data_IF_623393487836
#
_entry.id   IF_623393487836
#
_cell.length_a   1.000
_cell.length_b   1.000
_cell.length_c   1.000
_cell.angle_alpha   90.00
_cell.angle_beta   90.00
_cell.angle_gamma   90.00
#
_symmetry.space_group_name_H-M   'P 1'
#
loop_
_entity.id
_entity.type
_entity.pdbx_description
1 polymer ?
#
# COMPACT_ATOMS: atom_id res chain seq x y z
N UNK A 1 -7.73 24.09 -17.07
CA UNK A 1 -7.30 22.91 -17.44
C UNK A 1 -8.50 21.77 -16.95
N UNK A 2 -8.58 20.86 -17.86
CA UNK A 2 -10.12 19.90 -16.98
C UNK A 2 -9.30 18.71 -15.96
N UNK A 3 -9.18 19.99 -14.70
CA UNK A 3 -9.24 19.06 -13.35
C UNK A 3 -9.76 17.38 -13.52
N UNK A 4 -10.90 17.30 -13.78
CA UNK A 4 -11.47 16.02 -13.83
C UNK A 4 -11.10 15.13 -14.97
N UNK A 5 -10.05 15.15 -15.82
CA UNK A 5 -9.82 14.22 -16.81
C UNK A 5 -8.60 13.17 -16.19
N UNK A 6 -8.58 11.87 -17.06
CA UNK A 6 -7.78 10.59 -16.71
C UNK A 6 -6.57 11.03 -16.31
N UNK A 7 -5.90 12.26 -17.12
CA UNK A 7 -4.99 12.64 -16.46
C UNK A 7 -4.32 13.32 -15.18
N UNK A 8 -5.73 13.70 -14.09
CA UNK A 8 -5.57 13.80 -13.06
C UNK A 8 -6.25 13.15 -11.87
N UNK A 9 -6.60 11.83 -12.54
CA UNK A 9 -7.57 10.58 -11.76
C UNK A 9 -6.44 10.30 -10.53
N UNK A 10 -5.47 9.83 -10.53
CA UNK A 10 -4.74 9.73 -9.26
C UNK A 10 -4.82 10.82 -8.33
N UNK A 11 -4.37 12.34 -8.99
CA UNK A 11 -4.75 13.01 -7.64
C UNK A 11 -6.44 13.25 -7.22
N UNK A 12 -7.10 13.30 -7.99
CA UNK A 12 -8.64 13.31 -7.52
C UNK A 12 -9.18 11.92 -6.54
N UNK A 13 -8.47 11.37 -6.68
CA UNK A 13 -8.28 9.33 -5.91
C UNK A 13 -7.89 9.81 -4.59
N UNK A 14 -6.59 10.82 -4.83
CA UNK A 14 -5.81 10.79 -3.45
C UNK A 14 -6.28 12.23 -2.21
N UNK A 15 -7.10 13.41 -3.30
CA UNK A 15 -7.57 13.86 -2.61
C UNK A 15 -8.88 14.02 -1.69
N UNK A 16 -9.54 12.71 -2.78
CA UNK A 16 -10.93 12.56 -1.97
C UNK A 16 -10.62 11.38 -1.05
N UNK A 17 -9.71 10.64 -0.98
CA UNK A 17 -9.09 9.80 0.16
C UNK A 17 -8.96 10.04 1.53
N UNK A 18 -8.21 11.61 1.17
CA UNK A 18 -7.96 12.28 2.29
C UNK A 18 -9.33 12.95 2.69
N UNK A 19 -9.65 13.76 1.96
CA UNK A 19 -11.00 14.17 2.32
C UNK A 19 -11.77 13.25 3.45
N UNK A 20 -11.87 11.41 2.89
CA UNK A 20 -12.48 10.65 3.46
C UNK A 20 -12.02 10.46 5.13
N UNK A 21 -10.81 10.62 4.88
CA UNK A 21 -10.03 10.06 6.26
C UNK A 21 -10.19 11.08 7.07
N UNK A 22 -9.69 12.47 6.97
CA UNK A 22 -10.38 13.47 7.84
C UNK A 22 -11.89 13.47 8.27
N UNK A 23 -12.60 13.00 7.16
CA UNK A 23 -14.24 13.15 7.97
C UNK A 23 -14.18 12.25 8.77
N UNK A 24 -13.83 10.59 8.39
CA UNK A 24 -13.47 9.64 9.52
C UNK A 24 -12.90 10.12 10.48
N UNK A 25 -12.12 11.03 10.95
CA UNK A 25 -11.61 11.60 11.87
C UNK A 25 -12.65 12.14 13.04
N UNK A 26 -13.79 13.16 12.26
CA UNK A 26 -14.46 13.80 12.94
C UNK A 26 -15.84 13.03 13.42
N UNK A 27 -16.47 12.15 12.25
CA UNK A 27 -17.57 11.94 12.01
C UNK A 27 -17.51 10.30 12.83
N UNK A 28 -16.31 9.26 12.87
CA UNK A 28 -15.98 7.97 13.53
C UNK A 28 -16.05 7.92 14.89
N UNK A 29 -16.83 7.15 15.51
CA UNK A 29 -16.72 6.81 17.34
C UNK A 29 -15.59 6.64 17.63
N UNK A 30 -14.61 6.44 17.30
CA UNK A 30 -13.29 6.36 18.03
C UNK A 30 -12.70 8.16 18.50
N UNK A 31 -12.88 8.50 19.36
CA UNK A 31 -12.11 9.56 19.86
C UNK A 31 -10.57 9.70 20.27
N UNK A 32 -9.62 10.07 20.28
CA UNK A 32 -8.33 10.75 20.99
C UNK A 32 -7.95 11.60 22.05
N UNK A 33 -7.56 11.06 23.06
CA UNK A 33 -7.44 12.01 23.82
C UNK A 33 -6.27 13.18 23.63
N UNK A 34 -6.92 14.62 23.96
CA UNK A 34 -5.84 15.78 23.88
C UNK A 34 -5.25 15.65 22.11
N UNK A 35 -6.20 15.69 21.21
CA UNK A 35 -6.06 15.81 19.69
C UNK A 35 -6.20 17.26 19.45
N UNK A 36 -5.22 18.02 19.28
CA UNK A 36 -5.07 19.45 18.86
C UNK A 36 -5.32 19.25 17.33
N UNK A 37 -6.94 19.31 17.20
CA UNK A 37 -7.16 19.27 15.29
C UNK A 37 -6.62 20.12 14.52
N UNK A 38 -6.51 21.36 15.09
CA UNK A 38 -5.77 22.56 14.54
C UNK A 38 -4.36 22.40 14.22
N UNK A 39 -3.34 21.90 14.95
CA UNK A 39 -2.03 21.95 14.14
C UNK A 39 -2.16 20.04 13.44
N UNK A 40 -2.99 18.97 13.59
CA UNK A 40 -2.87 18.36 12.48
C UNK A 40 -3.08 18.53 11.36
N UNK A 41 -4.77 18.76 11.43
CA UNK A 41 -5.50 19.23 9.99
C UNK A 41 -4.49 20.49 9.06
N UNK A 42 -4.12 21.31 10.07
CA UNK A 42 -3.19 22.58 9.37
C UNK A 42 -2.29 21.82 8.65
N UNK A 43 -0.95 20.97 8.97
CA UNK A 43 -0.38 20.19 8.42
C UNK A 43 -0.12 19.36 6.88
N UNK A 44 -1.58 18.38 7.65
CA UNK A 44 -2.41 17.76 6.50
C UNK A 44 -2.75 18.20 5.57
N UNK A 45 -3.79 19.64 5.40
CA UNK A 45 -4.13 20.55 4.57
C UNK A 45 -2.90 21.26 3.17
N UNK A 46 -2.08 21.60 4.41
CA UNK A 46 -0.38 22.01 3.53
C UNK A 46 0.09 21.09 2.94
N UNK A 47 0.22 19.68 3.55
CA UNK A 47 0.74 18.55 2.63
C UNK A 47 -0.26 17.76 1.15
N UNK A 48 -1.31 18.03 1.37
CA UNK A 48 -2.48 17.36 0.23
C UNK A 48 -2.14 19.17 -0.68
N UNK A 49 -2.06 20.40 -0.26
CA UNK A 49 -2.00 21.22 -1.45
C UNK A 49 -0.57 20.96 -1.94
N UNK A 50 0.58 20.85 -1.31
CA UNK A 50 1.59 20.75 -1.98
C UNK A 50 1.91 19.39 -2.94
N UNK A 51 1.15 18.65 -2.03
CA UNK A 51 0.97 17.19 -3.35
C UNK A 51 -0.01 17.34 -4.74
N UNK A 52 -0.81 18.23 -4.75
CA UNK A 52 -1.56 18.64 -5.66
C UNK A 52 -0.77 19.88 -6.72
N UNK A 53 -0.10 20.31 -6.00
CA UNK A 53 0.79 21.44 -6.75
C UNK A 53 1.78 20.41 -7.83
N UNK A 54 3.17 19.61 -6.95
CA UNK A 54 4.17 19.05 -7.54
C UNK A 54 3.25 17.88 -8.50
N UNK A 55 2.02 17.27 -8.08
CA UNK A 55 1.44 16.47 -9.12
C UNK A 55 0.75 17.12 -10.46
N UNK A 56 0.33 18.40 -10.39
CA UNK A 56 -0.28 18.98 -11.35
C UNK A 56 1.09 19.64 -12.08
N UNK A 57 2.20 19.96 -11.49
CA UNK A 57 3.71 19.89 -12.56
C UNK A 57 4.15 18.74 -13.05
N UNK A 58 3.96 18.18 -12.12
CA UNK A 58 4.51 16.50 -13.03
C UNK A 58 3.28 15.46 -13.91
N UNK A 59 2.61 16.24 -14.10
CA UNK A 59 1.72 15.76 -14.92
C UNK A 59 1.68 16.37 -16.23
N UNK A 60 2.34 17.83 -16.28
CA UNK A 60 2.59 18.58 -17.32
C UNK A 60 3.41 17.89 -18.92
N UNK A 61 2.59 18.05 -19.82
CA UNK A 61 3.62 18.21 -20.69
C UNK A 61 2.64 16.95 -21.71
N UNK A 62 3.15 16.13 -23.14
CA UNK A 62 1.85 15.58 -23.84
C UNK A 62 1.10 14.75 -22.95
N UNK A 63 0.18 14.35 -23.39
CA UNK A 63 -0.61 13.43 -22.64
C UNK A 63 -1.26 13.25 -23.83
N UNK A 64 -0.71 12.15 -25.20
CA UNK A 64 -1.09 11.59 -26.00
C UNK A 64 -1.70 10.45 -25.61
N UNK A 65 -3.13 10.72 -26.05
CA UNK A 65 -3.45 8.94 -26.09
C UNK A 65 -2.95 8.12 -27.09
N UNK A 66 -2.40 6.81 -26.70
CA UNK A 66 -2.08 6.29 -27.43
C UNK A 66 -3.02 5.44 -28.28
N UNK A 67 -2.65 5.51 -29.69
CA UNK A 67 -3.36 4.64 -30.55
C UNK A 67 -3.92 3.61 -30.27
N UNK A 68 -2.50 2.85 -30.33
CA UNK A 68 -2.43 1.66 -30.08
C UNK A 68 -1.26 1.48 -28.76
N UNK A 69 -2.40 1.24 -27.81
CA UNK A 69 -2.01 1.68 -26.02
C UNK A 69 -1.77 -0.24 -25.96
N UNK A 70 -2.50 -1.47 -26.74
CA UNK A 70 -2.32 -2.93 -26.46
C UNK A 70 -0.89 -3.34 -27.02
N UNK A 71 -0.86 -2.78 -27.99
CA UNK A 71 1.02 -2.89 -28.73
C UNK A 71 1.66 -2.42 -28.17
N UNK A 72 2.00 -1.34 -27.40
CA UNK A 72 2.92 -0.46 -26.22
C UNK A 72 2.73 -1.31 -25.42
N UNK A 73 1.43 -1.71 -24.48
CA UNK A 73 1.47 -2.59 -23.46
C UNK A 73 2.77 -4.38 -23.66
N UNK A 74 1.68 -4.71 -25.18
CA UNK A 74 2.64 -5.88 -25.40
C UNK A 74 4.30 -5.94 -25.94
N UNK A 75 4.63 -4.10 -26.20
CA UNK A 75 5.88 -4.68 -26.49
C UNK A 75 6.76 -4.12 -25.20
N UNK A 76 6.13 -4.03 -24.23
CA UNK A 76 6.79 -3.54 -22.86
C UNK A 76 6.91 -4.96 -21.88
N UNK A 77 5.60 -5.91 -21.95
CA UNK A 77 5.41 -7.28 -21.72
C UNK A 77 6.51 -7.66 -22.17
N UNK A 78 7.32 -7.89 -23.82
CA UNK A 78 7.91 -8.83 -24.53
C UNK A 78 9.20 -8.66 -23.27
N UNK A 79 9.55 -7.39 -23.03
CA UNK A 79 10.58 -7.19 -22.65
C UNK A 79 11.22 -7.35 -21.75
N UNK A 80 10.14 -7.83 -20.98
CA UNK A 80 10.24 -8.51 -19.42
C UNK A 80 9.97 -9.75 -18.85
N UNK A 81 8.65 -10.81 -20.08
CA UNK A 81 8.46 -11.93 -20.54
C UNK A 81 9.31 -12.92 -19.36
N UNK A 82 10.62 -12.98 -19.53
CA UNK A 82 11.62 -13.85 -19.27
C UNK A 82 11.64 -13.59 -17.84
N UNK A 83 11.46 -12.62 -17.26
CA UNK A 83 11.68 -11.89 -15.54
C UNK A 83 10.54 -12.71 -14.91
N UNK A 84 9.54 -12.31 -15.29
CA UNK A 84 8.02 -12.61 -15.48
C UNK A 84 7.96 -14.11 -15.29
N UNK A 85 8.23 -14.51 -16.11
CA UNK A 85 7.69 -15.97 -16.56
C UNK A 85 8.60 -16.67 -15.33
N UNK A 86 10.17 -16.43 -14.89
CA UNK A 86 10.33 -16.72 -13.71
C UNK A 86 9.92 -16.41 -12.52
N UNK A 87 9.55 -14.78 -12.31
CA UNK A 87 9.01 -14.71 -11.00
C UNK A 87 7.09 -15.74 -10.62
N UNK A 88 6.88 -15.85 -11.79
CA UNK A 88 5.29 -16.94 -11.96
C UNK A 88 5.92 -18.20 -11.33
N UNK A 89 6.84 -18.38 -11.77
CA UNK A 89 7.36 -20.12 -11.56
C UNK A 89 7.27 -20.47 -10.41
N UNK A 90 8.57 -19.80 -10.05
CA UNK A 90 8.69 -18.74 -8.12
C UNK A 90 7.33 -19.01 -7.31
N UNK A 91 6.49 -17.58 -7.70
CA UNK A 91 5.45 -17.89 -7.27
C UNK A 91 4.35 -19.57 -7.28
N UNK A 92 4.38 -19.99 -8.09
CA UNK A 92 3.61 -21.10 -8.13
C UNK A 92 4.49 -22.29 -7.18
N UNK A 93 5.59 -22.19 -7.40
CA UNK A 93 6.43 -23.29 -6.44
C UNK A 93 6.15 -22.45 -4.95
N UNK A 94 6.32 -21.59 -4.32
CA UNK A 94 5.89 -21.15 -3.29
C UNK A 94 4.36 -21.08 -2.62
N UNK A 95 3.25 -20.93 -3.76
CA UNK A 95 2.01 -21.37 -3.33
C UNK A 95 1.79 -23.01 -2.76
N UNK A 96 2.62 -23.25 -3.77
CA UNK A 96 2.44 -25.27 -3.23
C UNK A 96 2.84 -25.15 -1.96
N UNK A 97 4.33 -24.78 -1.57
CA UNK A 97 4.73 -24.70 -0.24
C UNK A 97 3.95 -24.65 0.81
N UNK A 98 3.43 -23.53 0.23
CA UNK A 98 2.53 -22.43 1.26
C UNK A 98 1.22 -23.94 2.00
N UNK A 99 0.49 -24.48 0.45
CA UNK A 99 -0.39 -24.90 0.92
C UNK A 99 -0.03 -26.50 1.72
N UNK A 100 1.19 -26.87 1.56
CA UNK A 100 1.47 -27.86 2.17
C UNK A 100 2.26 -27.63 3.74
N UNK A 101 2.46 -26.76 3.81
CA UNK A 101 2.64 -26.20 5.40
C UNK A 101 1.51 -26.11 6.42
N UNK A 102 0.21 -25.21 5.53
CA UNK A 102 -1.27 -24.97 5.72
C UNK A 102 -2.09 -26.48 6.18
N UNK A 103 -1.56 -27.04 5.45
CA UNK A 103 -2.25 -28.49 5.82
C UNK A 103 -1.55 -29.29 6.75
N UNK A 104 -0.39 -29.31 6.63
CA UNK A 104 0.83 -30.12 7.59
C UNK A 104 0.62 -29.41 8.80
N UNK A 105 0.14 -28.33 9.23
CA UNK A 105 -0.16 -27.58 10.68
C UNK A 105 -1.84 -27.85 11.10
N UNK A 106 -2.15 -28.67 10.44
CA UNK A 106 -3.69 -28.54 10.64
C UNK A 106 -4.31 -27.57 10.20
N UNK A 107 -4.08 -26.50 9.61
CA UNK A 107 -4.70 -25.38 8.78
C UNK A 107 -5.97 -26.27 8.16
N UNK A 108 -7.36 -25.45 8.75
CA UNK A 108 -8.52 -25.47 7.51
C UNK A 108 -9.04 -23.99 7.47
N UNK A 109 -10.16 -23.95 6.41
CA UNK A 109 -10.65 -23.00 5.47
C UNK A 109 -12.39 -22.73 6.04
N UNK A 110 -12.22 -22.78 7.19
CA UNK A 110 -13.64 -22.79 7.95
C UNK A 110 -13.82 -20.99 7.82
N UNK A 111 -15.12 -20.64 7.29
CA UNK A 111 -15.11 -18.76 7.20
C UNK A 111 -15.75 -18.69 8.48
N UNK A 112 -16.13 -19.53 9.53
CA UNK A 112 -16.64 -19.46 11.00
C UNK A 112 -15.12 -18.78 12.42
N UNK A 113 -14.26 -19.42 11.64
CA UNK A 113 -13.03 -19.67 12.27
C UNK A 113 -12.14 -18.88 12.21
N UNK A 114 -12.36 -17.77 11.28
CA UNK A 114 -11.86 -16.58 10.80
C UNK A 114 -10.87 -15.75 11.87
N UNK A 115 -12.17 -15.32 12.83
CA UNK A 115 -11.50 -14.63 13.94
C UNK A 115 -10.55 -15.87 14.91
N UNK A 116 -11.26 -16.76 15.12
CA UNK A 116 -9.83 -17.28 16.46
C UNK A 116 -8.56 -17.92 15.47
N UNK A 117 -8.47 -18.22 14.46
CA UNK A 117 -7.54 -18.40 13.44
C UNK A 117 -6.77 -16.88 13.61
N UNK A 118 -7.53 -15.80 13.68
CA UNK A 118 -6.53 -15.11 13.69
C UNK A 118 -5.94 -15.00 14.94
N UNK A 119 -6.57 -15.07 16.25
CA UNK A 119 -6.29 -14.45 17.53
C UNK A 119 -5.21 -15.77 17.88
N UNK A 120 -5.54 -16.90 17.42
CA UNK A 120 -4.54 -18.48 17.86
C UNK A 120 -2.92 -17.40 16.73
N UNK A 121 -3.34 -17.01 15.63
CA UNK A 121 -2.06 -16.46 15.36
C UNK A 121 -1.00 -15.40 15.96
N UNK A 122 -1.57 -14.58 16.60
CA UNK A 122 -0.78 -13.72 17.57
C UNK A 122 -0.65 -14.29 18.93
N UNK A 123 -1.30 -15.82 19.55
CA UNK A 123 -0.87 -16.03 21.26
C UNK A 123 0.84 -16.08 21.02
N UNK A 124 1.44 -15.59 22.10
CA UNK A 124 2.70 -15.39 22.20
C UNK A 124 3.51 -14.30 20.73
N UNK A 125 2.72 -14.06 20.15
CA UNK A 125 3.55 -12.86 19.24
C UNK A 125 4.00 -11.82 20.04
N UNK A 126 5.41 -11.74 20.55
CA UNK A 126 5.78 -10.25 20.62
C UNK A 126 6.80 -9.61 19.73
N UNK A 127 6.32 -8.42 19.10
CA UNK A 127 6.44 -7.74 17.91
C UNK A 127 7.93 -7.33 18.43
N UNK A 128 8.89 -7.39 17.27
CA UNK A 128 10.34 -7.19 17.66
C UNK A 128 11.15 -8.35 18.05
N UNK A 129 10.44 -9.32 18.86
CA UNK A 129 11.35 -10.12 19.47
C UNK A 129 11.86 -11.60 18.29
N UNK A 130 11.41 -11.58 17.24
CA UNK A 130 11.60 -12.63 15.90
C UNK A 130 12.87 -12.57 16.05
N UNK A 131 13.71 -14.01 15.96
CA UNK A 131 14.58 -14.58 15.82
C UNK A 131 15.13 -13.99 14.57
N UNK A 132 16.25 -13.49 14.01
CA UNK A 132 16.42 -13.44 12.49
C UNK A 132 17.60 -14.74 12.60
N UNK A 133 16.90 -15.92 11.45
CA UNK A 133 17.03 -17.22 11.18
C UNK A 133 16.61 -17.24 9.60
N UNK A 134 17.38 -18.10 9.08
CA UNK A 134 17.60 -18.10 7.72
C UNK A 134 16.16 -18.54 7.44
N UNK A 135 14.99 -19.15 7.80
CA UNK A 135 13.38 -19.15 7.54
C UNK A 135 12.99 -17.80 8.01
N UNK A 136 13.36 -16.87 8.76
CA UNK A 136 12.68 -15.25 8.30
C UNK A 136 13.51 -15.03 7.24
N UNK A 137 14.30 -15.02 7.11
CA UNK A 137 14.87 -14.47 5.61
C UNK A 137 14.03 -14.49 4.35
N UNK A 138 14.07 -16.10 4.43
CA UNK A 138 13.18 -16.60 3.28
C UNK A 138 12.00 -16.22 3.01
N UNK A 139 11.39 -16.24 4.27
CA UNK A 139 10.47 -15.65 4.14
C UNK A 139 9.97 -14.32 3.85
N UNK A 140 11.26 -13.61 4.27
CA UNK A 140 11.11 -11.98 3.59
C UNK A 140 11.30 -12.16 2.44
N UNK A 141 12.25 -12.75 1.22
CA UNK A 141 12.10 -13.22 -0.09
C UNK A 141 10.53 -13.79 -0.62
N UNK A 142 10.67 -14.35 0.51
CA UNK A 142 8.94 -14.98 -0.34
C UNK A 142 8.04 -14.20 -0.64
N UNK A 143 7.88 -13.27 0.66
CA UNK A 143 6.88 -12.37 0.29
C UNK A 143 6.92 -10.88 -0.45
N UNK A 144 8.24 -10.58 -0.78
CA UNK A 144 8.88 -9.56 -1.77
C UNK A 144 8.39 -10.40 -2.76
N UNK A 145 8.96 -11.68 -3.31
CA UNK A 145 8.81 -12.12 -4.51
C UNK A 145 7.50 -12.13 -5.27
N UNK A 146 6.53 -12.42 -3.87
CA UNK A 146 4.83 -12.80 -4.17
C UNK A 146 4.37 -11.41 -4.69
N UNK A 147 4.62 -10.53 -3.90
CA UNK A 147 4.29 -8.52 -4.26
C UNK A 147 5.03 -8.29 -5.68
N UNK A 148 6.13 -8.61 -6.61
CA UNK A 148 6.55 -8.39 -7.23
C UNK A 148 6.08 -9.41 -8.41
N UNK A 149 5.15 -10.59 -8.35
CA UNK A 149 4.59 -11.42 -8.98
C UNK A 149 2.99 -10.91 -9.40
N UNK A 150 2.51 -10.35 -8.02
CA UNK A 150 0.98 -9.58 -8.13
C UNK A 150 1.22 -8.69 -9.04
N UNK A 151 2.22 -7.77 -8.64
CA UNK A 151 1.79 -6.51 -9.37
C UNK A 151 2.55 -6.40 -10.77
N UNK A 152 3.34 -6.93 -11.17
CA UNK A 152 3.55 -7.58 -12.52
C UNK A 152 2.10 -8.33 -13.50
N UNK A 153 1.64 -9.17 -12.89
CA UNK A 153 0.79 -10.10 -13.09
C UNK A 153 -0.24 -9.36 -13.55
N UNK A 154 -0.84 -8.52 -12.42
CA UNK A 154 -1.89 -7.23 -12.50
C UNK A 154 -1.70 -6.36 -13.45
N UNK A 155 -1.02 -5.99 -13.64
CA UNK A 155 -0.36 -4.88 -14.97
C UNK A 155 -0.57 -5.12 -16.01
N UNK A 156 -0.08 -6.77 -16.37
CA UNK A 156 0.48 -7.05 -17.59
C UNK A 156 -0.84 -8.53 -18.02
N UNK A 157 -1.40 -8.44 -17.42
CA UNK A 157 -2.77 -9.78 -16.74
C UNK A 157 -3.63 -10.01 -18.53
N UNK A 158 -3.78 -8.93 -19.43
CA UNK A 158 -4.14 -8.80 -20.77
C UNK A 158 -3.74 -8.79 -21.93
N UNK A 159 -2.19 -8.93 -21.75
CA UNK A 159 -1.27 -9.41 -22.63
C UNK A 159 -0.67 -10.96 -22.05
N UNK A 160 -0.67 -11.52 -21.33
CA UNK A 160 0.06 -12.43 -20.36
C UNK A 160 -0.51 -14.06 -21.74
N UNK A 161 0.23 -14.60 -22.06
CA UNK A 161 -0.51 -15.70 -22.41
C UNK A 161 -1.50 -16.69 -21.33
N UNK A 162 -2.06 -17.67 -21.77
CA UNK A 162 -3.16 -18.30 -20.74
C UNK A 162 -2.61 -18.85 -19.52
N UNK A 163 -1.43 -20.11 -20.29
CA UNK A 163 -0.36 -20.64 -18.89
C UNK A 163 -0.18 -19.52 -17.68
N UNK A 164 0.16 -17.90 -18.15
CA UNK A 164 0.42 -17.70 -17.41
C UNK A 164 -0.09 -17.07 -16.45
N UNK A 165 -1.88 -16.76 -17.01
CA UNK A 165 -2.81 -16.22 -16.54
C UNK A 165 -3.40 -17.37 -15.38
N UNK A 166 -3.42 -18.80 -15.77
CA UNK A 166 -3.86 -19.76 -14.99
C UNK A 166 -2.49 -19.69 -13.36
N UNK A 167 -1.32 -19.58 -13.74
CA UNK A 167 -0.47 -19.84 -12.64
C UNK A 167 -0.50 -18.39 -11.81
N UNK A 168 -1.17 -17.04 -12.59
CA UNK A 168 -1.10 -16.04 -11.48
C UNK A 168 -2.48 -15.70 -10.87
N UNK A 169 -3.98 -16.72 -11.45
CA UNK A 169 -4.82 -16.66 -10.55
C UNK A 169 -4.66 -17.68 -9.29
N UNK A 170 -3.86 -18.91 -9.42
CA UNK A 170 -3.50 -19.74 -8.83
C UNK A 170 -2.56 -18.86 -7.46
N UNK A 171 -1.90 -18.39 -7.97
CA UNK A 171 -1.08 -17.34 -6.82
C UNK A 171 -1.87 -16.49 -6.17
N UNK A 172 -3.13 -15.87 -6.44
CA UNK A 172 -3.46 -14.83 -5.84
C UNK A 172 -5.03 -15.63 -5.19
N UNK A 173 -5.28 -16.54 -5.57
CA UNK A 173 -6.17 -17.62 -5.18
C UNK A 173 -5.46 -18.01 -3.56
N UNK A 174 -4.74 -18.40 -3.72
CA UNK A 174 -3.46 -19.32 -2.68
C UNK A 174 -3.07 -17.78 -1.71
N UNK A 175 -2.97 -16.79 -1.91
CA UNK A 175 -2.45 -15.27 -1.43
C UNK A 175 -3.68 -15.21 -0.67
N UNK A 176 -5.12 -15.27 -0.98
CA UNK A 176 -6.36 -15.10 -0.19
C UNK A 176 -6.92 -16.47 0.56
N UNK A 177 -6.53 -17.42 0.60
CA UNK A 177 -7.55 -18.47 0.86
C UNK A 177 -6.70 -18.57 2.24
N UNK A 178 -5.01 -18.89 1.87
CA UNK A 178 -4.39 -19.18 3.05
C UNK A 178 -4.14 -17.98 3.71
N UNK A 179 -4.09 -16.52 3.29
CA UNK A 179 -3.79 -15.25 4.30
C UNK A 179 -4.61 -15.02 5.14
N UNK A 180 -5.87 -14.91 4.16
CA UNK A 180 -7.84 -13.89 4.76
C UNK A 180 -8.46 -15.32 5.29
N UNK A 181 -8.61 -16.28 4.96
CA UNK A 181 -9.54 -17.17 5.72
C UNK A 181 -8.52 -18.24 6.44
N UNK A 182 -7.47 -18.78 5.99
CA UNK A 182 -6.49 -19.50 7.00
C UNK A 182 -5.77 -18.62 7.80
N UNK A 183 -5.86 -17.49 8.07
CA UNK A 183 -5.10 -16.64 9.25
C UNK A 183 -5.58 -15.56 9.49
N UNK A 184 -6.89 -15.15 9.24
CA UNK A 184 -7.86 -14.24 9.26
C UNK A 184 -7.28 -12.52 9.25
N UNK A 185 -6.14 -12.76 8.14
CA UNK A 185 -5.00 -11.35 7.64
C UNK A 185 -5.90 -10.62 6.77
N UNK A 186 -6.57 -9.52 6.65
CA UNK A 186 -7.47 -8.92 5.95
C UNK A 186 -6.79 -7.94 5.29
N UNK A 187 -4.96 -7.98 5.44
CA UNK A 187 -4.33 -6.88 4.69
C UNK A 187 -3.99 -7.18 3.17
N UNK A 188 -3.75 -8.55 2.84
CA UNK A 188 -3.50 -9.58 2.00
C UNK A 188 -5.17 -9.02 0.73
N UNK A 189 -6.64 -9.26 0.99
CA UNK A 189 -7.25 -8.83 0.77
C UNK A 189 -7.28 -7.19 0.18
N UNK A 190 -6.75 -6.56 0.70
CA UNK A 190 -7.06 -5.12 0.61
C UNK A 190 -5.65 -4.96 -0.04
N UNK A 191 -4.41 -5.19 0.07
CA UNK A 191 -3.75 -5.49 -1.20
C UNK A 191 -4.13 -5.46 -2.65
N UNK A 192 -4.83 -6.96 -2.59
CA UNK A 192 -5.07 -7.48 -4.06
C UNK A 192 -6.37 -6.35 -4.44
N UNK A 193 -7.14 -5.96 -3.57
CA UNK A 193 -8.25 -4.71 -3.98
C UNK A 193 -7.76 -3.58 -4.60
N UNK A 194 -6.96 -3.12 -3.81
CA UNK A 194 -6.14 -1.83 -4.60
C UNK A 194 -5.26 -2.12 -5.54
N UNK A 195 -4.61 -3.37 -6.20
CA UNK A 195 -3.30 -3.84 -6.94
C UNK A 195 -4.66 -3.66 -8.10
N UNK A 196 -5.74 -4.09 -8.25
CA UNK A 196 -7.09 -4.68 -9.27
C UNK A 196 -7.24 -2.94 -9.48
N UNK A 197 -7.69 -2.25 -8.77
CA UNK A 197 -8.39 -1.04 -8.42
C UNK A 197 -7.49 -0.24 -9.57
N UNK A 198 -6.28 0.46 -9.13
CA UNK A 198 -5.28 0.81 -9.68
C UNK A 198 -5.11 0.30 -10.76
N UNK A 199 -5.01 -0.95 -11.35
CA UNK A 199 -4.84 -1.37 -12.46
C UNK A 199 -6.04 -1.01 -13.88
N UNK A 200 -7.55 -1.60 -13.26
CA UNK A 200 -8.25 -1.31 -13.72
C UNK A 200 -8.35 0.42 -13.90
N UNK A 201 -8.19 1.54 -13.22
CA UNK A 201 -8.01 2.60 -13.58
C UNK A 201 -6.67 3.09 -14.62
N UNK A 202 -5.82 2.29 -14.36
CA UNK A 202 -5.03 2.64 -15.77
C UNK A 202 -5.69 2.40 -17.05
N UNK A 203 -5.97 0.90 -17.26
CA UNK A 203 -6.74 0.42 -18.15
C UNK A 203 -7.93 1.19 -18.73
N UNK A 204 -8.46 2.05 -17.88
CA UNK A 204 -9.37 2.89 -18.81
C UNK A 204 -9.46 4.03 -18.91
N UNK A 205 -8.02 4.88 -18.30
CA UNK A 205 -7.50 6.22 -19.09
C UNK A 205 -6.55 5.54 -20.26
N UNK A 206 -6.13 4.33 -20.53
CA UNK A 206 -5.35 3.96 -21.50
C UNK A 206 -6.69 3.97 -22.75
N UNK A 207 -7.40 3.21 -22.55
CA UNK A 207 -8.63 3.23 -23.46
C UNK A 207 -9.13 4.92 -23.46
N UNK A 208 -9.36 5.56 -22.86
CA UNK A 208 -10.01 6.80 -23.11
C UNK A 208 -11.36 7.02 -22.85
N UNK A 209 -12.31 5.89 -22.19
CA UNK A 209 -13.61 5.75 -22.43
C UNK A 209 -14.35 5.96 -21.21
N UNK A 210 -14.92 6.71 -21.57
CA UNK A 210 -16.05 6.86 -20.46
C UNK A 210 -16.41 6.23 -19.61
N UNK A 211 -16.33 6.02 -18.18
CA UNK A 211 -17.20 5.18 -17.33
C UNK A 211 -18.41 5.00 -17.30
N UNK A 212 -18.80 3.57 -18.71
CA UNK A 212 -20.20 3.34 -18.85
C UNK A 212 -20.71 3.26 -17.23
N UNK A 213 -22.64 3.62 -17.01
CA UNK A 213 -22.98 3.45 -15.71
C UNK A 213 -23.11 2.07 -15.67
N UNK A 214 -22.90 1.10 -16.25
CA UNK A 214 -23.07 -0.27 -15.62
C UNK A 214 -21.73 -0.67 -15.28
N UNK A 215 -20.33 -0.75 -16.04
CA UNK A 215 -19.53 -0.67 -15.21
C UNK A 215 -19.29 -0.02 -14.12
N UNK A 216 -19.44 0.95 -13.93
CA UNK A 216 -19.67 1.90 -12.52
C UNK A 216 -20.42 1.33 -11.07
N UNK A 217 -21.61 0.65 -11.35
CA UNK A 217 -22.69 -0.21 -11.28
C UNK A 217 -22.12 -1.43 -10.40
N UNK A 218 -21.16 -2.10 -11.42
CA UNK A 218 -21.11 -3.04 -10.87
C UNK A 218 -19.35 -3.21 -9.72
N UNK A 219 -18.63 -2.03 -10.67
CA UNK A 219 -17.18 -1.48 -9.41
C UNK A 219 -17.88 -1.54 -8.19
N UNK A 220 -19.21 -0.44 -7.80
CA UNK A 220 -20.05 -0.20 -6.72
C UNK A 220 -20.46 -1.26 -5.90
N UNK A 221 -21.39 -2.24 -6.82
CA UNK A 221 -21.37 -3.38 -5.94
C UNK A 221 -20.62 -4.30 -5.91
N UNK A 222 -19.16 -4.94 -6.08
CA UNK A 222 -18.36 -5.64 -6.04
C UNK A 222 -17.17 -4.79 -4.81
N UNK A 223 -17.38 -3.14 -4.78
CA UNK A 223 -17.15 -2.75 -3.62
C UNK A 223 -17.38 -2.92 -2.39
N UNK A 224 -18.79 -2.84 -2.08
CA UNK A 224 -19.97 -2.74 -1.32
C UNK A 224 -19.93 -4.32 -0.98
N UNK A 225 -19.73 -5.46 -1.94
CA UNK A 225 -19.36 -6.73 -1.43
C UNK A 225 -18.18 -6.74 -0.44
N UNK A 226 -17.21 -6.43 -0.84
CA UNK A 226 -15.62 -6.61 -0.74
C UNK A 226 -15.49 -5.75 0.79
N UNK A 227 -16.32 -4.34 0.79
CA UNK A 227 -16.36 -3.91 2.09
C UNK A 227 -17.16 -4.86 3.05
N UNK A 228 -18.48 -5.60 3.21
CA UNK A 228 -19.35 -6.55 3.80
C UNK A 228 -18.65 -7.39 4.00
N UNK A 229 -17.44 -8.16 3.40
CA UNK A 229 -16.56 -9.37 4.01
C UNK A 229 -15.19 -8.45 4.97
N UNK A 230 -15.03 -7.43 4.73
CA UNK A 230 -13.92 -6.61 5.41
C UNK A 230 -15.21 -6.52 6.77
N UNK A 231 -16.04 -6.18 6.92
CA UNK A 231 -16.72 -5.38 8.03
C UNK A 231 -16.82 -6.94 8.85
N UNK A 232 -17.18 -8.24 8.09
CA UNK A 232 -17.77 -9.51 8.85
C UNK A 232 -16.64 -9.88 9.46
N UNK A 233 -15.39 -10.18 8.58
CA UNK A 233 -14.30 -10.81 9.09
C UNK A 233 -13.36 -10.29 10.42
N UNK A 234 -13.62 -8.24 10.31
CA UNK A 234 -13.67 -7.68 11.78
C UNK A 234 -14.06 -7.67 12.69
N UNK A 235 -15.96 -8.42 12.73
CA UNK A 235 -16.91 -8.55 13.87
C UNK A 235 -16.50 -9.94 14.62
N UNK A 236 -16.08 -10.56 13.73
CA UNK A 236 -15.52 -12.27 13.97
C UNK A 236 -14.18 -11.76 14.56
N UNK A 237 -13.14 -11.33 14.24
CA UNK A 237 -11.83 -11.27 15.12
C UNK A 237 -12.12 -10.21 16.57
N UNK A 238 -13.07 -9.60 16.52
CA UNK A 238 -13.48 -9.24 17.40
C UNK A 238 -14.17 -9.63 18.63
N UNK A 239 -15.08 -10.16 18.35
CA UNK A 239 -15.62 -11.48 19.15
C UNK A 239 -14.96 -12.50 19.52
N UNK A 240 -14.14 -13.36 18.88
CA UNK A 240 -13.17 -13.99 18.59
C UNK A 240 -12.17 -13.66 20.67
N UNK A 241 -11.54 -12.35 20.41
CA UNK A 241 -10.98 -11.38 21.10
C UNK A 241 -11.86 -10.69 22.49
N UNK A 242 -12.86 -11.42 22.53
CA UNK A 242 -13.73 -11.34 23.47
C UNK A 242 -13.65 -9.46 23.88
N UNK A 243 -13.77 -8.56 22.95
CA UNK A 243 -14.27 -7.34 22.43
C UNK A 243 -15.54 -6.68 22.36
N UNK A 244 -16.40 -6.24 22.79
CA UNK A 244 -17.76 -5.90 22.75
C UNK A 244 -18.23 -4.54 22.86
N UNK A 245 -19.20 -4.07 22.77
CA UNK A 245 -19.31 -2.17 22.93
C UNK A 245 -19.58 -2.27 24.10
N UNK A 246 -19.79 -3.38 25.01
CA UNK A 246 -19.84 -2.71 26.65
C UNK A 246 -19.00 -2.96 27.28
N UNK A 247 -17.71 -3.65 26.58
CA UNK A 247 -16.29 -3.66 27.48
C UNK A 247 -15.41 -2.93 26.45
N UNK A 248 -15.32 -2.51 25.84
CA UNK A 248 -14.89 -1.32 24.95
C UNK A 248 -13.71 -0.37 25.47
N UNK A 249 -14.36 0.35 26.23
CA UNK A 249 -13.81 1.41 26.90
C UNK A 249 -12.66 0.86 28.40
N UNK A 250 -13.05 -0.90 28.39
CA UNK A 250 -11.65 -0.86 29.03
C UNK A 250 -10.92 -1.80 28.42
N UNK A 251 -11.11 -2.17 27.19
CA UNK A 251 -10.16 -3.01 26.16
C UNK A 251 -9.41 -1.56 25.19
N UNK A 252 -10.03 -0.75 24.86
CA UNK A 252 -9.29 0.04 24.14
C UNK A 252 -8.27 0.77 24.90
N UNK A 253 -6.88 0.86 23.99
CA UNK A 253 -5.97 1.93 24.29
C UNK A 253 -6.48 3.17 25.35
N UNK A 254 -5.56 3.72 26.48
CA UNK A 254 -5.90 4.61 27.62
C UNK A 254 -6.09 5.96 26.41
N UNK A 255 -5.29 6.38 25.33
CA UNK A 255 -6.13 7.51 24.81
C UNK A 255 -6.78 7.52 24.22
N UNK A 256 -7.48 6.14 23.47
CA UNK A 256 -8.52 5.99 22.38
C UNK A 256 -9.80 6.19 23.68
N UNK A 257 -10.93 6.80 23.19
CA UNK A 257 -12.92 6.98 24.13
C UNK A 257 -13.47 6.51 23.16
N UNK A 258 -14.42 6.12 23.29
CA UNK A 258 -15.59 5.58 22.03
C UNK A 258 -16.49 6.64 22.43
N UNK A 259 -17.26 7.01 21.57
CA UNK A 259 -18.50 7.84 21.34
C UNK A 259 -19.69 7.15 20.63
N UNK A 260 -20.60 6.95 21.85
CA UNK A 260 -21.91 6.46 21.43
C UNK A 260 -22.37 6.88 20.57
N UNK A 261 -22.44 8.60 20.60
CA UNK A 261 -23.34 9.34 19.99
C UNK A 261 -22.65 9.66 18.11
N UNK A 262 -22.13 8.65 17.96
CA UNK A 262 -21.37 9.15 16.38
C UNK A 262 -22.55 8.81 15.33
N UNK A 263 -22.74 9.74 14.62
CA UNK A 263 -23.67 9.46 13.14
C UNK A 263 -23.39 8.10 12.40
N UNK A 264 -22.14 7.51 12.04
CA UNK A 264 -22.08 6.44 11.60
C UNK A 264 -22.80 4.72 12.29
N UNK A 265 -22.66 5.10 13.91
CA UNK A 265 -23.21 3.98 14.62
C UNK A 265 -24.56 4.21 14.15
N UNK A 266 -25.37 5.51 13.88
CA UNK A 266 -27.11 4.94 13.62
C UNK A 266 -27.00 4.33 12.08
N UNK A 267 -26.04 4.22 11.43
CA UNK A 267 -26.70 3.62 10.19
C UNK A 267 -26.28 2.10 10.19
N UNK A 268 -25.84 1.69 11.20
CA UNK A 268 -25.95 0.33 11.79
C UNK A 268 -26.14 -0.51 12.37
N UNK A 269 -26.67 -2.16 12.53
CA UNK A 269 -27.08 -2.25 13.86
C UNK A 269 -26.12 -2.21 14.98
N UNK A 270 -26.19 -2.51 16.52
CA UNK A 270 -25.18 -2.86 17.22
C UNK A 270 -23.94 -3.52 17.17
N UNK A 271 -24.66 -4.99 16.90
CA UNK A 271 -23.31 -5.72 16.08
C UNK A 271 -22.28 -5.38 14.88
N UNK A 272 -22.74 -4.61 14.23
CA UNK A 272 -21.56 -4.14 12.99
C UNK A 272 -21.40 -2.72 13.38
N UNK A 273 -21.86 -1.85 14.33
CA UNK A 273 -21.15 -0.87 14.83
C UNK A 273 -19.76 -0.38 15.27
N UNK A 274 -19.94 -1.61 15.85
CA UNK A 274 -18.27 -2.07 16.60
C UNK A 274 -17.15 -1.95 15.69
N UNK A 275 -17.32 -2.94 14.33
CA UNK A 275 -16.63 -3.27 13.44
C UNK A 275 -16.57 -2.38 12.76
N UNK A 276 -17.57 -1.37 12.29
CA UNK A 276 -17.74 -0.58 11.37
C UNK A 276 -16.90 1.17 12.13
N UNK A 277 -17.06 0.92 13.39
CA UNK A 277 -15.90 1.86 14.16
C UNK A 277 -15.03 1.64 14.16
N UNK A 278 -14.35 0.36 14.55
CA UNK A 278 -13.12 -0.29 14.10
C UNK A 278 -12.57 0.07 12.69
N UNK A 279 -13.07 -0.60 11.81
CA UNK A 279 -12.63 -0.28 10.00
C UNK A 279 -12.45 1.48 9.86
N UNK A 280 -13.30 2.27 10.41
CA UNK A 280 -12.90 3.64 10.50
C UNK A 280 -11.81 4.24 10.96
N UNK A 281 -11.31 3.51 12.42
CA UNK A 281 -10.29 3.59 12.85
C UNK A 281 -8.74 3.43 12.24
N UNK A 282 -8.71 2.30 11.31
CA UNK A 282 -8.15 2.35 10.93
C UNK A 282 -7.18 3.13 9.63
N UNK A 283 -7.90 4.25 9.34
CA UNK A 283 -8.26 4.93 8.53
C UNK A 283 -7.32 6.69 9.63
N UNK A 284 -7.83 6.46 10.75
CA UNK A 284 -7.50 7.47 11.43
C UNK A 284 -6.64 7.58 12.89
N UNK A 285 -6.23 6.42 13.00
CA UNK A 285 -5.12 5.86 14.15
C UNK A 285 -3.65 6.30 13.93
N UNK A 286 -3.42 6.40 12.70
CA UNK A 286 -1.97 6.79 12.06
C UNK A 286 -2.24 8.10 12.24
N UNK A 287 -3.41 9.07 12.15
CA UNK A 287 -3.64 10.52 12.18
C UNK A 287 -2.80 10.42 13.59
N UNK A 288 -3.96 10.21 14.64
CA UNK A 288 -3.36 10.30 16.48
C UNK A 288 -2.14 10.06 16.36
N UNK A 289 -1.13 9.06 16.02
CA UNK A 289 -0.01 9.13 16.05
C UNK A 289 0.90 10.06 15.21
N UNK A 290 0.58 10.46 13.99
CA UNK A 290 0.71 12.07 13.52
C UNK A 290 0.91 12.76 14.42
N UNK A 291 -0.07 13.30 14.79
CA UNK A 291 -0.09 14.61 16.03
C UNK A 291 0.43 14.55 17.06
N UNK A 292 1.10 13.36 18.06
CA UNK A 292 1.67 12.89 18.67
C UNK A 292 3.58 13.20 18.37
N UNK A 293 3.46 12.86 16.74
CA UNK A 293 5.04 13.03 16.62
C UNK A 293 5.74 14.67 16.28
N UNK A 294 4.17 15.16 15.84
CA UNK A 294 4.34 16.47 15.49
C UNK A 294 4.74 17.85 16.59
N UNK A 295 4.48 16.47 18.07
CA UNK A 295 4.59 17.63 19.21
C UNK A 295 5.98 17.38 19.73
N UNK A 296 6.72 16.32 19.00
CA UNK A 296 8.59 15.90 19.73
C UNK A 296 9.62 16.56 19.08
N UNK A 297 10.49 16.85 19.58
CA UNK A 297 11.73 17.54 18.77
C UNK A 297 12.37 16.70 17.60
N UNK A 298 12.82 17.16 16.69
CA UNK A 298 13.53 16.25 15.75
C UNK A 298 15.06 15.13 16.21
N UNK A 299 15.01 13.92 16.27
CA UNK A 299 16.14 13.31 16.70
C UNK A 299 16.42 12.62 14.76
N UNK A 300 17.81 12.71 14.17
CA UNK A 300 17.95 11.95 13.35
C UNK A 300 18.44 10.37 13.21
N UNK A 301 17.78 10.06 12.48
CA UNK A 301 18.18 8.32 12.18
C UNK A 301 18.57 7.99 10.90
N UNK A 302 19.51 8.69 10.46
CA UNK A 302 20.60 8.29 9.08
C UNK A 302 19.67 7.80 8.02
N UNK A 303 18.86 8.00 7.71
CA UNK A 303 18.07 8.19 6.94
C UNK A 303 17.76 6.16 6.75
N UNK A 304 17.77 5.52 7.20
CA UNK A 304 17.21 3.93 7.87
C UNK A 304 16.26 4.25 9.20
N UNK A 305 15.82 4.90 9.61
CA UNK A 305 14.32 5.09 10.59
C UNK A 305 12.85 5.49 9.67
N UNK A 306 12.98 5.78 8.84
CA UNK A 306 11.82 5.63 7.50
C UNK A 306 11.51 4.37 7.71
N UNK A 307 12.00 3.48 7.82
CA UNK A 307 11.27 1.82 8.34
C UNK A 307 11.34 1.07 9.53
N UNK A 308 10.85 0.55 10.07
CA UNK A 308 10.78 -0.11 11.44
C UNK A 308 11.49 -1.71 11.37
N UNK A 309 11.48 -2.40 10.06
CA UNK A 309 12.44 -3.47 9.46
C UNK A 309 14.03 -2.85 9.21
N UNK A 310 13.80 -1.64 8.29
CA UNK A 310 15.35 -1.52 7.87
C UNK A 310 16.02 -1.07 8.92
N UNK A 311 15.69 -0.09 10.33
CA UNK A 311 15.96 0.17 10.76
C UNK A 311 16.73 -0.84 12.08
N UNK A 312 15.58 -1.73 12.13
CA UNK A 312 15.88 -3.43 13.02
C UNK A 312 17.18 -3.92 12.29
N UNK A 313 17.15 -4.02 11.16
CA UNK A 313 17.95 -4.92 10.60
C UNK A 313 19.48 -3.91 10.48
N UNK A 314 19.68 -2.82 10.26
CA UNK A 314 20.50 -1.91 10.12
C UNK A 314 21.13 -2.28 12.01
N UNK A 315 20.31 -2.06 12.89
CA UNK A 315 21.04 -2.33 14.27
C UNK A 315 21.86 -3.55 14.47
N UNK A 316 21.00 -4.55 14.26
CA UNK A 316 21.20 -6.00 14.67
C UNK A 316 23.24 -6.32 13.64
N UNK A 317 23.01 -6.16 12.14
CA UNK A 317 24.00 -6.24 11.12
C UNK A 317 25.48 -5.33 12.15
N UNK A 318 25.12 -4.09 12.60
CA UNK A 318 26.12 -3.18 13.29
C UNK A 318 26.59 -3.17 15.12
N UNK A 319 25.45 -4.18 15.55
CA UNK A 319 25.31 -4.52 17.18
C UNK A 319 24.95 -2.93 17.93
N UNK A 320 24.03 -2.18 17.32
CA UNK A 320 24.13 -0.75 17.37
C UNK A 320 22.69 -1.03 17.92
N UNK A 321 22.39 -1.58 18.71
CA UNK A 321 20.52 -2.02 19.22
C UNK A 321 20.17 -0.14 20.04
N UNK A 322 18.83 -0.08 19.36
CA UNK A 322 18.47 1.42 19.89
C UNK A 322 19.30 2.43 19.11
N UNK A 323 20.32 2.30 18.59
CA UNK A 323 21.04 3.59 17.94
C UNK A 323 20.05 4.13 16.68
N UNK A 324 19.55 3.56 15.90
CA UNK A 324 18.30 4.27 15.02
C UNK A 324 16.57 3.99 15.53
N UNK A 325 16.17 2.56 16.18
CA UNK A 325 14.58 2.77 16.34
C UNK A 325 14.54 3.64 17.71
N UNK A 326 15.25 3.72 18.73
CA UNK A 326 15.09 4.67 19.86
C UNK A 326 14.58 6.12 19.58
N UNK A 327 15.73 6.27 18.19
CA UNK A 327 15.27 8.08 18.27
C UNK A 327 14.13 8.28 17.15
N UNK A 328 13.44 7.36 16.24
CA UNK A 328 12.18 7.51 15.50
C UNK A 328 11.06 7.96 16.67
N UNK A 329 10.47 8.87 15.56
CA UNK A 329 9.40 9.35 16.15
C UNK A 329 8.20 8.52 16.39
N UNK A 330 7.75 7.24 15.93
CA UNK A 330 7.28 6.46 16.50
C UNK A 330 7.65 5.58 17.71
N UNK A 331 8.89 5.82 18.22
CA UNK A 331 9.05 4.74 19.23
C UNK A 331 9.43 5.84 20.40
N UNK A 332 10.01 7.17 20.37
CA UNK A 332 9.68 8.51 21.23
C UNK A 332 8.62 8.97 21.38
N UNK A 333 7.59 8.59 20.46
CA UNK A 333 6.10 8.85 20.89
C UNK A 333 4.86 7.98 21.65
N UNK A 334 5.43 6.39 21.88
CA UNK A 334 5.35 5.36 22.90
C UNK A 334 6.21 5.67 23.92
N UNK A 335 7.47 5.73 24.21
CA UNK A 335 8.07 6.52 25.59
C UNK A 335 7.41 7.45 26.41
N UNK A 336 6.91 8.56 25.44
CA UNK A 336 6.06 9.90 25.87
C UNK A 336 5.11 9.98 26.55
N UNK A 337 4.22 9.51 25.12
CA UNK A 337 2.62 8.95 25.32
C UNK A 337 2.17 7.95 25.83
N UNK A 338 2.79 6.92 25.65
CA UNK A 338 2.22 5.31 25.23
C UNK A 338 1.77 4.65 24.19
N UNK A 339 1.72 5.76 23.35
CA UNK A 339 0.82 5.17 21.97
C UNK A 339 2.31 4.17 21.08
N UNK A 340 2.18 3.29 21.15
CA UNK A 340 3.33 2.25 21.24
C UNK A 340 3.41 1.65 19.35
N UNK A 341 4.69 0.94 19.20
CA UNK A 341 4.47 -0.13 17.96
C UNK A 341 3.34 -0.81 17.76
N UNK A 342 2.55 -1.29 18.57
CA UNK A 342 1.28 -2.24 18.18
C UNK A 342 0.45 -1.17 17.91
N UNK A 343 0.52 0.14 18.16
CA UNK A 343 -0.29 1.15 17.25
C UNK A 343 0.39 1.20 15.72
N UNK A 344 -0.97 1.99 14.99
CA UNK A 344 -0.20 2.61 13.65
C UNK A 344 0.10 3.82 13.92
N UNK A 345 1.19 4.51 13.15
CA UNK A 345 1.78 5.39 12.93
C UNK A 345 2.17 5.93 11.66
N UNK A 346 1.46 7.14 11.27
CA UNK A 346 1.42 7.30 9.77
C UNK A 346 2.35 7.21 9.21
N UNK A 347 2.67 7.28 7.62
CA UNK A 347 3.77 6.95 6.54
C UNK A 347 4.31 8.40 7.16
N UNK A 348 4.21 9.42 7.31
CA UNK A 348 4.60 10.66 7.62
C UNK A 348 5.66 10.44 9.17
N UNK A 349 5.00 9.98 10.43
CA UNK A 349 5.53 9.91 11.25
C UNK A 349 7.10 9.12 10.82
N UNK A 350 7.47 8.39 10.07
CA UNK A 350 7.62 7.41 9.70
C UNK A 350 8.99 8.25 9.04
N UNK A 351 8.76 8.66 8.33
CA UNK A 351 9.17 9.55 7.41
C UNK A 351 9.97 10.72 7.73
N UNK A 352 9.84 11.44 8.83
CA UNK A 352 10.02 12.51 9.46
C UNK A 352 10.87 12.36 10.54
N UNK A 353 10.99 10.99 10.69
CA UNK A 353 12.72 10.36 11.10
C UNK A 353 13.88 10.49 10.51
N UNK A 354 13.42 10.83 9.64
CA UNK A 354 14.44 11.29 8.49
C UNK A 354 15.11 12.18 8.14
N UNK A 355 13.90 13.02 7.74
CA UNK A 355 13.87 14.24 6.94
C UNK A 355 13.78 15.16 7.62
N UNK A 356 12.36 15.45 9.05
CA UNK A 356 11.90 15.81 10.10
C UNK A 356 10.53 16.47 9.14
N UNK A 357 9.66 16.83 9.88
CA UNK A 357 8.60 17.52 8.89
C UNK A 357 8.31 18.48 8.21
N UNK A 358 9.29 19.54 8.57
CA UNK A 358 9.39 20.55 7.63
C UNK A 358 9.98 19.65 6.03
N UNK A 359 10.84 18.92 6.19
CA UNK A 359 11.64 18.01 5.15
C UNK A 359 10.44 17.16 4.20
N UNK A 360 9.55 16.68 4.82
CA UNK A 360 8.21 15.87 4.47
C UNK A 360 7.35 16.98 3.48
N UNK A 361 6.95 18.31 3.70
CA UNK A 361 6.62 19.26 3.21
C UNK A 361 7.31 19.58 1.46
N UNK A 362 8.55 19.67 1.89
CA UNK A 362 9.58 19.96 1.02
C UNK A 362 9.12 18.51 -0.30
N UNK A 363 9.52 17.17 0.39
CA UNK A 363 9.64 16.03 -0.45
C UNK A 363 8.52 15.48 -1.01
N UNK A 364 7.12 16.10 -0.21
CA UNK A 364 5.88 15.84 -0.78
C UNK A 364 5.42 16.50 -2.42
N UNK A 365 6.37 17.66 -2.80
CA UNK A 365 5.75 18.04 -4.02
C UNK A 365 6.82 17.04 -5.59
N UNK A 366 8.08 16.92 -4.62
CA UNK A 366 8.85 15.98 -5.21
C UNK A 366 8.56 14.74 -5.93
N UNK A 367 7.51 13.72 -4.54
CA UNK A 367 7.08 12.70 -4.79
C UNK A 367 6.69 12.38 -5.81
N UNK A 368 4.96 13.78 -5.36
CA UNK A 368 3.34 13.59 -6.57
C UNK A 368 4.20 14.33 -7.86
N UNK A 369 4.84 15.13 -7.99
CA UNK A 369 5.84 15.11 -9.27
C UNK A 369 6.23 13.57 -9.85
N UNK A 370 7.33 12.68 -9.42
CA UNK A 370 7.32 11.30 -9.89
C UNK A 370 6.13 10.37 -10.21
N UNK A 371 5.45 10.63 -9.59
CA UNK A 371 4.12 9.91 -9.14
C UNK A 371 3.41 10.32 -10.24
N UNK A 372 2.94 11.27 -10.45
CA UNK A 372 2.33 11.89 -11.56
C UNK A 372 3.33 11.43 -12.88
N UNK A 373 4.87 11.48 -13.25
CA UNK A 373 5.35 10.98 -14.23
C UNK A 373 5.01 9.20 -14.48
N UNK A 374 4.71 8.76 -13.36
CA UNK A 374 4.74 7.18 -13.29
C UNK A 374 3.32 6.73 -13.86
N UNK A 375 2.72 7.63 -13.72
CA UNK A 375 1.25 7.31 -13.93
C UNK A 375 1.04 7.48 -15.43
N UNK A 376 1.66 8.83 -16.13
CA UNK A 376 1.45 8.45 -17.55
C UNK A 376 2.49 7.99 -18.25
N UNK A 377 3.58 7.28 -17.80
CA UNK A 377 4.11 6.32 -18.51
C UNK A 377 3.43 4.75 -18.35
N UNK A 378 2.49 5.01 -17.36
CA UNK A 378 2.21 3.40 -17.17
C UNK A 378 0.41 3.06 -17.93
N UNK A 379 0.19 4.52 -18.16
CA UNK A 379 -0.81 4.91 -19.60
C UNK A 379 -0.54 4.10 -20.58
N UNK A 380 0.98 5.44 -21.18
CA UNK A 380 1.79 4.86 -22.16
C UNK A 380 2.29 3.32 -22.50
N UNK A 381 2.43 2.61 -20.91
CA UNK A 381 3.08 1.45 -21.52
C UNK A 381 4.45 1.91 -21.85
N UNK A 382 5.62 2.94 -21.83
CA UNK A 382 6.35 3.27 -22.10
C UNK A 382 7.60 2.81 -21.38
N UNK A 383 7.51 2.30 -19.62
CA UNK A 383 8.65 2.06 -19.54
C UNK A 383 7.98 0.49 -18.52
N UNK A 384 8.26 -0.21 -18.67
CA UNK A 384 7.70 -1.28 -18.31
C UNK A 384 7.65 -1.91 -16.70
N UNK A 385 8.13 -1.21 -16.03
CA UNK A 385 8.30 -0.82 -14.44
C UNK A 385 7.42 -0.02 -13.76
N UNK A 386 6.94 0.78 -14.61
CA UNK A 386 6.29 2.30 -14.37
C UNK A 386 4.96 1.58 -13.57
N UNK A 387 4.05 0.86 -14.67
CA UNK A 387 2.86 0.39 -13.98
C UNK A 387 2.69 -0.44 -12.82
N UNK A 388 3.43 -1.49 -12.46
CA UNK A 388 3.64 -1.93 -11.37
C UNK A 388 4.20 -1.11 -9.93
N UNK A 389 5.02 -0.31 -10.60
CA UNK A 389 5.70 1.07 -9.30
C UNK A 389 4.42 1.90 -9.16
N UNK A 390 4.05 2.38 -10.18
CA UNK A 390 2.77 3.17 -9.88
C UNK A 390 1.93 2.76 -9.00
N UNK A 391 1.40 1.21 -9.12
CA UNK A 391 0.46 0.90 -8.28
C UNK A 391 0.83 0.68 -7.29
N UNK A 392 2.68 -0.08 -6.78
CA UNK A 392 2.83 0.04 -5.49
C UNK A 392 2.81 1.20 -4.57
N UNK A 393 3.69 2.07 -5.74
CA UNK A 393 3.07 3.35 -4.73
C UNK A 393 1.79 3.95 -4.32
N UNK A 394 0.46 3.70 -4.87
CA UNK A 394 -1.03 3.96 -4.95
C UNK A 394 -1.22 3.01 -3.47
N UNK A 395 -0.49 1.76 -3.54
CA UNK A 395 -0.89 1.39 -2.02
C UNK A 395 -0.42 1.98 -1.00
N UNK A 396 1.13 2.89 -0.63
CA UNK A 396 1.53 3.36 -0.25
C UNK A 396 0.58 4.68 -0.09
N UNK A 397 0.47 5.17 -0.77
CA UNK A 397 -0.47 6.43 -0.90
C UNK A 397 -2.01 6.17 0.13
N UNK A 398 -2.55 5.21 0.07
CA UNK A 398 -3.75 4.62 0.27
C UNK A 398 -3.59 4.18 1.69
N UNK A 399 -2.37 4.02 2.16
CA UNK A 399 -1.96 3.65 3.78
C UNK A 399 -1.32 5.31 4.50
N UNK A 400 -1.39 5.84 3.62
CA UNK A 400 0.40 6.67 4.08
C UNK A 400 -0.35 7.48 5.62
N UNK A 401 -1.84 7.85 5.88
CA UNK A 401 -2.83 8.42 7.15
C UNK A 401 -2.27 7.13 7.81
N UNK A 402 -2.43 6.05 7.48
CA UNK A 402 -2.52 5.01 8.59
C UNK A 402 -1.30 4.60 8.85
N UNK A 403 -0.25 4.00 7.91
CA UNK A 403 0.84 3.56 8.20
C UNK A 403 1.91 3.50 7.20
N UNK A 404 3.14 3.06 7.16
CA UNK A 404 3.66 3.21 6.39
C UNK A 404 4.00 1.53 5.45
N UNK A 405 2.93 1.52 4.77
CA UNK A 405 2.61 0.03 4.45
C UNK A 405 3.84 -0.22 3.45
N UNK A 406 4.19 0.32 2.62
CA UNK A 406 5.27 0.08 1.38
C UNK A 406 6.53 -0.38 2.16
N UNK A 407 7.08 0.01 3.18
CA UNK A 407 8.15 0.04 3.84
C UNK A 407 8.13 -0.48 5.42
N UNK A 408 6.79 -1.03 5.60
CA UNK A 408 6.96 -1.18 6.96
C UNK A 408 7.81 -2.89 8.05
N UNK A 409 7.27 -3.41 6.51
CA UNK A 409 8.12 -5.15 6.37
C UNK A 409 9.22 -4.27 5.50
N UNK A 410 10.51 -5.41 5.38
CA UNK A 410 11.76 -5.46 4.69
C UNK A 410 11.02 -6.26 3.91
N UNK A 411 10.68 -6.43 3.03
CA UNK A 411 9.96 -7.32 1.74
C UNK A 411 9.08 -6.48 1.35
N UNK A 412 8.47 -5.03 1.29
CA UNK A 412 8.07 -4.30 1.04
C UNK A 412 8.93 -3.04 0.47
N UNK A 413 10.26 -2.86 1.35
CA UNK A 413 11.42 -2.20 0.84
C UNK A 413 12.17 -2.82 -0.25
N UNK A 414 12.36 -4.16 -0.32
CA UNK A 414 12.90 -4.99 -1.23
C UNK A 414 12.40 -4.82 -2.85
N UNK A 415 10.81 -5.03 -2.62
CA UNK A 415 9.71 -4.35 -3.89
C UNK A 415 9.83 -3.49 -4.08
N UNK A 416 9.92 -2.01 -3.41
CA UNK A 416 10.37 -0.87 -3.41
C UNK A 416 11.39 -0.90 -4.39
N UNK A 417 12.45 -0.81 -3.96
CA UNK A 417 14.10 -0.83 -4.52
C UNK A 417 13.98 -1.52 -5.91
N UNK A 418 13.41 -3.13 -5.92
CA UNK A 418 13.15 -3.32 -7.36
C UNK A 418 12.41 -2.90 -8.43
N UNK A 419 11.37 -2.18 -7.83
CA UNK A 419 10.50 -1.48 -8.97
C UNK A 419 11.57 -0.20 -9.21
N UNK A 420 11.38 0.94 -8.31
CA UNK A 420 12.85 1.69 -8.70
C UNK A 420 14.13 1.90 -9.52
N UNK A 421 14.69 0.86 -9.25
CA UNK A 421 15.81 0.37 -9.64
C UNK A 421 15.32 0.05 -11.23
N UNK A 422 14.99 -1.22 -11.71
CA UNK A 422 14.11 -1.54 -12.75
C UNK A 422 13.55 -0.46 -13.73
N UNK A 423 12.61 0.52 -13.32
CA UNK A 423 12.31 1.80 -13.59
C UNK A 423 13.55 2.72 -13.93
N UNK A 424 14.53 3.18 -13.49
CA UNK A 424 15.26 3.75 -13.58
C UNK A 424 16.31 3.39 -14.52
N UNK A 425 16.31 1.94 -14.55
CA UNK A 425 17.67 1.26 -15.76
C UNK A 425 17.17 0.97 -16.76
N UNK A 426 15.97 0.77 -16.64
CA UNK A 426 15.15 1.01 -18.08
C UNK A 426 14.80 1.90 -18.84
N UNK A 427 14.79 3.03 -18.38
CA UNK A 427 14.79 4.11 -19.24
C UNK A 427 16.28 4.45 -19.72
N UNK A 428 17.42 4.24 -18.97
CA UNK A 428 18.80 4.32 -19.18
C UNK A 428 19.22 3.86 -20.71
N UNK A 429 18.34 2.37 -20.41
CA UNK A 429 19.04 1.42 -21.67
C UNK A 429 17.75 1.98 -23.35
N UNK A 430 16.61 2.13 -22.60
CA UNK A 430 15.56 3.08 -23.48
C UNK A 430 16.13 4.24 -25.00
N UNK A 431 17.33 4.87 -24.23
CA UNK A 431 17.67 5.78 -24.30
C UNK A 431 18.70 5.53 -25.38
N UNK A 432 19.62 4.61 -24.98
CA UNK A 432 20.78 4.05 -26.26
C UNK A 432 20.09 3.34 -27.29
N UNK A 433 19.38 2.81 -27.57
CA UNK A 433 18.55 2.43 -28.85
C UNK A 433 17.64 3.13 -29.36
N UNK A 434 17.53 4.75 -29.17
CA UNK A 434 17.06 5.80 -30.13
C UNK A 434 18.00 6.19 -30.66
N UNK A 435 19.08 6.38 -29.98
CA UNK A 435 20.67 7.25 -30.49
C UNK A 435 21.21 6.66 -31.33
N UNK A 436 21.46 5.00 -31.47
CA UNK A 436 21.86 4.06 -32.18
C UNK A 436 21.08 4.27 -33.80
N UNK A 437 19.21 3.89 -33.55
CA UNK A 437 18.30 4.37 -34.68
C UNK A 437 18.58 5.34 -35.27
N UNK A 438 18.87 6.56 -34.70
CA UNK A 438 18.95 7.69 -35.62
C UNK A 438 19.90 7.75 -36.12
N UNK A 439 21.04 6.93 -35.60
CA UNK A 439 22.28 7.04 -36.61
C UNK A 439 22.24 6.00 -37.80
N UNK A 440 21.67 5.17 -37.83
CA UNK A 440 21.21 4.18 -38.88
C UNK A 440 20.42 5.06 -40.05
N UNK A 441 19.52 5.65 -39.26
CA UNK A 441 18.59 6.01 -40.36
C UNK A 441 19.12 7.46 -40.95
N UNK A 442 20.00 8.16 -40.18
CA UNK A 442 20.69 9.43 -40.65
C UNK A 442 21.85 8.75 -41.69
N UNK A 443 22.57 7.72 -41.41
CA UNK A 443 23.53 7.09 -42.36
C UNK A 443 23.10 6.26 -43.91
N UNK A 444 21.85 5.89 -43.85
CA UNK A 444 20.39 5.37 -44.55
C UNK A 444 20.52 6.67 -45.96
N UNK A 445 20.36 7.95 -45.46
CA UNK A 445 19.82 8.80 -45.97
C UNK A 445 20.92 9.81 -46.67
N UNK A 446 22.37 9.41 -46.23
CA UNK A 446 23.73 9.83 -47.11
C UNK A 446 23.89 8.96 -48.67
N UNK A 447 23.43 7.90 -48.39
CA UNK A 447 23.15 6.66 -49.47
C UNK A 447 22.55 6.86 -50.43
N UNK A 448 21.41 8.01 -50.05
CA UNK A 448 20.53 7.84 -51.42
C UNK A 448 20.16 9.29 -51.95
#
# INVERSE_FOLDING_TARGET
>A
MKIFGYRYLPLNIYVGYSIFVLSSLFLGPMKYKDLDYFILVSFVSVLVLLFWLGYVIGARGEYRQCSNCFESRFISYRRIKPFLAWLLAFGVISSIAQWYSFFDSGGGLSLSDIGDSYVKGYEGYERGQAKIDFFYILNIIDQALAGLVLLFSFYYFRVMGGAARYAFLFVVATYLLINVVGTGKQKYLGDVVIFGFFCMIINLATKGQKFKLRTLAAVAVGAVFVFIMFVEVLRQRYSAAGIGLDNIYEKTHPLITWDDGALVLGLVSSDYALALGVFLSYFTSGLYGLYLSLTLPFEWTYFVGNSYSLGRIVEIVFSADGAILKRTYPYRVDLTYGWGFDKWHSLFSWLASDITFFGILLFTPLFSFLYARLWLEAIRASNPFAGPLFIYLSLGLIFSFANNQIMHGLAGVIVLVVLLAGWVLSRIFSRQHRSTGMILVAERRKDE
#
